data_IF_497726272025
#
_entry.id   IF_497726272025
#
_cell.length_a   1.000
_cell.length_b   1.000
_cell.length_c   1.000
_cell.angle_alpha   90.00
_cell.angle_beta   90.00
_cell.angle_gamma   90.00
#
_symmetry.space_group_name_H-M   'P 1'
#
loop_
_entity.id
_entity.type
_entity.pdbx_description
1 polymer ?
#
# COMPACT_ATOMS: atom_id res chain seq x y z
N UNK A 1 32.68 79.89 -17.93
CA UNK A 1 32.82 78.96 -17.42
C UNK A 1 31.10 78.13 -17.33
N UNK A 2 30.95 77.04 -18.19
CA UNK A 2 29.36 76.75 -18.11
C UNK A 2 29.75 74.87 -18.30
N UNK A 3 28.87 74.12 -17.21
CA UNK A 3 29.12 72.95 -16.68
C UNK A 3 28.37 72.11 -17.65
N UNK A 4 28.77 70.78 -18.28
CA UNK A 4 28.25 69.89 -19.07
C UNK A 4 27.40 68.93 -17.99
N UNK A 5 25.79 68.77 -18.36
CA UNK A 5 25.56 67.73 -17.81
C UNK A 5 25.09 66.37 -18.54
N UNK A 6 26.01 65.14 -18.38
CA UNK A 6 25.65 63.99 -18.46
C UNK A 6 24.45 63.44 -18.10
N UNK A 7 23.78 63.70 -18.79
CA UNK A 7 22.29 62.71 -18.80
C UNK A 7 22.89 60.70 -19.49
N UNK A 8 23.16 59.92 -17.63
CA UNK A 8 23.18 58.57 -18.06
C UNK A 8 22.68 58.21 -18.57
N UNK A 9 22.66 57.30 -19.46
CA UNK A 9 21.27 56.27 -20.15
C UNK A 9 21.14 55.07 -18.98
N UNK A 10 20.44 54.54 -18.29
CA UNK A 10 19.96 53.48 -17.31
C UNK A 10 19.20 52.58 -18.34
N UNK A 11 19.96 51.63 -18.82
CA UNK A 11 19.56 50.35 -19.45
C UNK A 11 19.18 49.33 -18.48
N UNK A 12 18.09 49.10 -18.04
CA UNK A 12 17.57 48.26 -17.85
C UNK A 12 17.72 46.62 -18.39
N UNK A 13 17.99 45.65 -17.72
CA UNK A 13 18.74 44.65 -18.33
C UNK A 13 17.30 43.83 -18.09
N UNK A 14 16.58 43.61 -18.77
CA UNK A 14 14.96 42.38 -18.38
C UNK A 14 15.89 41.53 -18.09
N UNK A 15 16.10 40.71 -17.25
CA UNK A 15 16.03 39.25 -16.40
C UNK A 15 14.74 38.47 -17.41
N UNK A 16 15.19 37.65 -18.51
CA UNK A 16 13.90 36.67 -18.66
C UNK A 16 14.50 35.39 -17.49
N UNK A 17 13.36 35.31 -16.88
CA UNK A 17 13.50 33.74 -16.05
C UNK A 17 13.15 32.86 -17.08
N UNK A 18 13.85 32.17 -17.30
CA UNK A 18 13.28 31.11 -17.82
C UNK A 18 13.01 30.13 -17.06
N UNK A 19 11.57 30.02 -16.82
CA UNK A 19 11.12 28.92 -16.48
C UNK A 19 11.41 27.38 -16.65
N UNK A 20 12.42 27.33 -16.69
CA UNK A 20 12.48 25.40 -16.75
C UNK A 20 11.46 24.91 -16.19
N UNK A 21 10.56 24.72 -16.81
CA UNK A 21 9.92 23.56 -16.31
C UNK A 21 9.64 22.27 -16.54
N UNK A 22 10.35 21.77 -15.38
CA UNK A 22 10.93 20.79 -15.23
C UNK A 22 10.07 19.80 -15.67
N UNK A 23 10.11 18.56 -16.82
CA UNK A 23 9.32 17.40 -17.05
C UNK A 23 9.56 16.84 -15.92
N UNK A 24 8.78 16.31 -15.15
CA UNK A 24 8.45 15.24 -13.86
C UNK A 24 9.14 14.26 -15.12
N UNK A 25 10.39 13.39 -14.76
CA UNK A 25 10.98 12.11 -15.57
C UNK A 25 9.97 11.01 -15.02
N UNK A 26 8.71 11.03 -16.35
CA UNK A 26 7.89 9.67 -16.05
C UNK A 26 8.99 8.56 -15.83
N UNK A 27 8.59 7.60 -14.67
CA UNK A 27 9.46 6.71 -14.22
C UNK A 27 9.75 5.81 -14.80
N UNK A 28 10.49 5.79 -15.32
CA UNK A 28 11.21 4.72 -16.34
C UNK A 28 10.92 3.31 -15.32
N UNK A 29 10.60 2.40 -15.27
CA UNK A 29 10.95 0.78 -14.99
C UNK A 29 11.35 -0.18 -16.37
N UNK A 30 12.34 -0.61 -16.31
CA UNK A 30 12.29 -1.60 -17.40
C UNK A 30 12.36 -3.27 -17.32
N UNK A 31 11.17 -3.71 -18.06
CA UNK A 31 10.44 -5.33 -17.77
C UNK A 31 11.49 -5.76 -19.05
N UNK A 32 12.12 -7.28 -18.78
CA UNK A 32 12.02 -8.03 -20.00
C UNK A 32 12.79 -6.79 -21.01
N UNK A 33 13.76 -6.18 -20.79
CA UNK A 33 14.61 -5.49 -21.80
C UNK A 33 13.93 -4.08 -21.78
N UNK A 34 12.24 -4.34 -21.75
CA UNK A 34 11.35 -3.12 -22.32
C UNK A 34 11.28 -2.04 -21.38
N UNK A 35 11.37 -1.08 -21.96
CA UNK A 35 11.13 0.46 -21.22
C UNK A 35 9.63 0.33 -21.15
N UNK A 36 9.23 0.89 -20.17
CA UNK A 36 7.54 1.03 -19.33
C UNK A 36 7.86 2.56 -19.03
N UNK A 37 6.82 3.46 -19.47
CA UNK A 37 6.15 4.45 -19.56
C UNK A 37 5.43 4.35 -18.48
N UNK A 38 5.48 5.57 -17.24
CA UNK A 38 3.67 5.03 -16.34
C UNK A 38 3.42 6.27 -16.46
N UNK A 39 1.75 6.53 -16.69
CA UNK A 39 1.35 7.48 -16.73
C UNK A 39 0.60 7.86 -15.39
N UNK A 40 0.45 6.99 -14.19
CA UNK A 40 0.28 7.23 -13.03
C UNK A 40 1.35 6.75 -12.70
N UNK A 41 2.02 7.45 -11.62
CA UNK A 41 3.22 7.53 -11.10
C UNK A 41 3.41 6.30 -10.06
N UNK A 42 4.59 5.51 -10.10
CA UNK A 42 4.73 4.41 -9.29
C UNK A 42 5.42 4.98 -7.75
N UNK A 43 5.43 4.58 -6.70
CA UNK A 43 5.53 4.81 -5.45
C UNK A 43 5.83 3.26 -4.74
N UNK A 44 6.33 4.23 -2.98
CA UNK A 44 6.87 3.18 -2.50
C UNK A 44 5.86 2.84 -1.29
N UNK A 45 6.03 1.36 -0.85
CA UNK A 45 5.01 1.55 0.62
C UNK A 45 6.12 0.08 1.40
N UNK A 46 6.65 1.04 2.25
CA UNK A 46 7.89 0.68 3.16
C UNK A 46 9.19 0.41 2.00
N UNK A 47 9.86 -0.90 2.19
CA UNK A 47 10.37 -0.82 1.31
C UNK A 47 9.85 -1.85 -0.32
N UNK A 48 8.60 -1.63 -0.89
CA UNK A 48 8.31 -1.94 -1.98
C UNK A 48 7.88 -1.28 -3.03
N UNK A 49 8.36 -1.13 -4.30
CA UNK A 49 7.91 -0.24 -5.13
C UNK A 49 6.92 -0.89 -5.54
N UNK A 50 5.96 0.33 -5.48
CA UNK A 50 4.44 -0.21 -6.12
C UNK A 50 4.13 0.50 -7.55
N UNK A 51 3.60 -0.18 -8.54
CA UNK A 51 3.84 -0.02 -10.07
C UNK A 51 1.93 -0.03 -10.36
N UNK A 52 1.93 0.25 -11.30
CA UNK A 52 0.83 0.57 -12.31
C UNK A 52 0.36 -0.97 -12.97
N UNK A 53 -0.87 -2.25 -12.51
CA UNK A 53 -0.63 -2.86 -13.04
C UNK A 53 -0.92 -3.16 -14.84
N UNK A 54 -2.04 -2.06 -15.46
CA UNK A 54 -2.03 -1.96 -16.51
C UNK A 54 -1.11 -1.64 -17.43
N UNK A 55 -0.53 -0.99 -17.31
CA UNK A 55 0.69 -0.44 -18.02
C UNK A 55 1.91 -1.46 -17.67
N UNK A 56 2.23 -2.10 -16.56
CA UNK A 56 3.33 -3.01 -16.74
C UNK A 56 2.85 -4.25 -17.46
N UNK A 57 1.14 -4.90 -17.60
CA UNK A 57 0.79 -5.92 -18.60
C UNK A 57 0.72 -5.12 -19.95
N UNK A 58 0.78 -4.39 -20.24
CA UNK A 58 0.92 -3.82 -21.17
C UNK A 58 2.29 -3.73 -22.02
N UNK A 59 3.25 -3.64 -21.24
CA UNK A 59 4.88 -3.44 -21.41
C UNK A 59 5.53 -4.93 -21.37
N UNK A 60 4.45 -5.91 -21.02
CA UNK A 60 4.88 -7.23 -20.78
C UNK A 60 4.25 -8.15 -22.00
N UNK A 61 4.23 -7.41 -23.06
CA UNK A 61 3.37 -8.27 -24.23
C UNK A 61 1.95 -7.69 -24.43
N UNK A 62 1.20 -7.07 -23.98
CA UNK A 62 0.02 -6.34 -24.47
C UNK A 62 -1.01 -7.82 -23.46
N UNK A 63 -0.86 -7.95 -22.64
CA UNK A 63 -1.64 -9.59 -21.51
C UNK A 63 -2.68 -8.42 -21.40
N UNK A 64 -3.64 -9.06 -21.66
CA UNK A 64 -5.10 -8.48 -21.32
C UNK A 64 -5.67 -8.64 -19.91
N UNK A 65 -5.93 -7.82 -19.16
CA UNK A 65 -6.58 -8.09 -17.94
C UNK A 65 -8.23 -7.56 -18.14
N UNK A 66 -8.73 -8.16 -16.97
CA UNK A 66 -10.15 -8.44 -16.58
C UNK A 66 -10.42 -8.16 -15.49
N UNK A 67 -11.06 -6.74 -15.27
CA UNK A 67 -11.40 -6.50 -13.52
C UNK A 67 -12.76 -6.34 -13.38
N UNK A 68 -12.94 -6.88 -12.54
CA UNK A 68 -14.23 -7.20 -11.92
C UNK A 68 -14.71 -5.86 -10.63
N UNK A 69 -14.85 -5.22 -11.06
CA UNK A 69 -15.26 -3.86 -10.00
C UNK A 69 -16.38 -3.90 -9.06
N UNK A 70 -17.22 -4.89 -8.87
CA UNK A 70 -18.14 -5.34 -7.45
C UNK A 70 -16.97 -6.55 -6.87
N UNK A 71 -16.15 -7.21 -7.07
CA UNK A 71 -15.21 -7.92 -6.15
C UNK A 71 -13.82 -6.71 -6.02
N UNK A 72 -14.08 -6.07 -6.61
CA UNK A 72 -12.15 -5.13 -6.72
C UNK A 72 -11.41 -6.11 -7.02
N UNK A 73 -11.61 -6.89 -8.29
CA UNK A 73 -10.29 -7.88 -8.51
C UNK A 73 -9.71 -8.03 -10.20
N UNK A 74 -8.66 -7.81 -10.32
CA UNK A 74 -8.12 -7.95 -11.71
C UNK A 74 -7.98 -9.26 -12.01
N UNK A 75 -8.07 -9.97 -12.89
CA UNK A 75 -7.78 -11.62 -13.23
C UNK A 75 -7.14 -11.33 -14.86
N UNK A 76 -5.92 -12.01 -14.97
CA UNK A 76 -5.17 -11.69 -16.24
C UNK A 76 -4.23 -13.22 -16.34
N UNK A 77 -3.94 -13.37 -17.34
CA UNK A 77 -2.87 -15.05 -18.11
C UNK A 77 -1.64 -14.29 -18.60
N UNK A 78 -0.63 -15.09 -17.78
CA UNK A 78 0.81 -14.15 -18.34
C UNK A 78 1.71 -15.62 -18.22
N UNK A 79 2.11 -16.06 -19.45
CA UNK A 79 3.38 -17.08 -19.71
C UNK A 79 2.55 -18.40 -18.89
N UNK A 80 1.33 -18.56 -19.34
CA UNK A 80 0.47 -19.73 -19.25
C UNK A 80 0.10 -19.95 -17.51
N UNK A 81 0.34 -18.97 -16.69
CA UNK A 81 -0.07 -19.17 -14.99
C UNK A 81 -1.32 -17.74 -14.90
N UNK A 82 -2.44 -18.23 -14.77
CA UNK A 82 -3.92 -17.30 -14.11
C UNK A 82 -3.60 -16.63 -13.08
N UNK A 83 -3.48 -15.69 -12.96
CA UNK A 83 -3.26 -14.69 -12.03
C UNK A 83 -4.59 -13.91 -11.37
N UNK A 84 -4.87 -14.10 -10.34
CA UNK A 84 -6.19 -13.06 -9.88
C UNK A 84 -5.51 -12.43 -8.55
N UNK A 85 -6.14 -10.86 -8.50
CA UNK A 85 -5.63 -10.25 -7.83
C UNK A 85 -6.23 -9.52 -7.18
N UNK A 86 -6.89 -9.37 -5.99
CA UNK A 86 -7.91 -8.56 -5.31
C UNK A 86 -7.06 -6.90 -4.68
N UNK A 87 -7.77 -6.40 -4.48
CA UNK A 87 -7.37 -4.71 -4.07
C UNK A 87 -7.48 -5.33 -2.29
N UNK A 88 -6.73 -4.67 -1.66
CA UNK A 88 -6.62 -4.50 -0.46
C UNK A 88 -6.10 -6.07 -0.05
N UNK A 89 -5.98 -7.00 -1.01
CA UNK A 89 -5.34 -8.57 -0.62
C UNK A 89 -3.74 -7.92 -0.53
N UNK A 90 -3.32 -8.76 0.85
CA UNK A 90 -2.01 -9.35 0.41
C UNK A 90 -1.33 -9.89 -0.08
N UNK A 91 -2.06 -11.27 -0.56
CA UNK A 91 -1.73 -12.19 -1.98
C UNK A 91 -2.29 -12.22 -3.38
N UNK A 92 -1.51 -12.92 -4.20
CA UNK A 92 -2.36 -12.90 -5.44
C UNK A 92 -2.60 -14.50 -5.38
N UNK A 93 -3.43 -14.92 -5.78
CA UNK A 93 -3.41 -16.60 -6.68
C UNK A 93 -2.80 -15.94 -7.73
N UNK A 94 -1.86 -17.32 -8.08
CA UNK A 94 -1.26 -18.05 -8.95
C UNK A 94 -1.71 -19.64 -9.88
N UNK A 95 -2.30 -19.85 -10.26
CA UNK A 95 -3.34 -21.09 -10.56
C UNK A 95 -3.76 -21.25 -9.26
N UNK A 96 -4.52 -20.76 -9.01
CA UNK A 96 -5.24 -21.00 -7.66
C UNK A 96 -4.29 -21.30 -6.15
N UNK A 97 -3.15 -21.48 -6.44
CA UNK A 97 -2.22 -21.08 -5.38
C UNK A 97 -2.14 -19.96 -4.52
N UNK A 98 -2.18 -19.85 -3.77
CA UNK A 98 -1.91 -18.15 -2.53
C UNK A 98 -0.14 -17.72 -2.39
N UNK A 99 -0.18 -16.78 -3.17
CA UNK A 99 0.94 -16.50 -3.83
C UNK A 99 1.51 -14.90 -2.13
N UNK A 100 2.37 -14.72 -1.22
CA UNK A 100 2.50 -13.44 -0.76
C UNK A 100 2.60 -12.63 -1.37
N UNK A 101 2.25 -11.30 -1.39
CA UNK A 101 2.95 -10.02 -2.23
C UNK A 101 3.46 -9.12 -1.39
N UNK A 102 3.97 -9.47 0.17
CA UNK A 102 4.56 -8.71 1.13
C UNK A 102 3.73 -7.33 1.79
N UNK A 103 3.29 -6.49 0.58
CA UNK A 103 2.41 -5.70 0.96
C UNK A 103 0.77 -5.72 0.35
N UNK A 104 -0.10 -4.83 0.60
CA UNK A 104 -1.19 -5.01 0.14
C UNK A 104 -1.27 -4.44 -0.90
N UNK A 105 -2.21 -4.50 -2.06
CA UNK A 105 -2.36 -4.30 -3.76
C UNK A 105 -3.21 -2.78 -2.86
N UNK A 106 -3.00 -1.74 -3.95
CA UNK A 106 -3.76 -1.04 -4.03
C UNK A 106 -4.55 0.27 -4.81
N UNK A 107 -5.63 0.41 -4.55
CA UNK A 107 -6.21 1.44 -6.00
C UNK A 107 -6.18 2.68 -5.63
N UNK A 108 -5.52 3.22 -5.99
CA UNK A 108 -5.14 5.11 -6.29
C UNK A 108 -5.11 5.47 -7.57
N UNK A 109 -6.57 6.77 -7.42
CA UNK A 109 -6.39 7.33 -8.65
C UNK A 109 -7.50 6.57 -9.59
N UNK A 110 -7.76 5.39 -9.63
CA UNK A 110 -8.55 4.58 -10.39
C UNK A 110 -7.46 3.37 -11.05
N UNK A 111 -6.56 3.83 -10.77
CA UNK A 111 -5.25 2.47 -11.16
C UNK A 111 -5.01 1.31 -9.91
N UNK A 112 -4.84 0.10 -9.73
CA UNK A 112 -4.56 -1.11 -9.71
C UNK A 112 -3.19 -1.02 -9.57
N UNK A 113 -2.30 -0.86 -8.07
CA UNK A 113 -0.81 -0.83 -8.37
C UNK A 113 -0.52 -2.57 -7.09
N UNK A 114 0.47 -2.83 -7.93
CA UNK A 114 0.93 -4.11 -7.33
C UNK A 114 2.45 -4.15 -7.00
N UNK A 115 3.36 -5.00 -6.20
CA UNK A 115 4.46 -4.52 -5.88
C UNK A 115 5.24 -5.40 -6.96
N UNK A 116 6.21 -4.45 -7.70
CA UNK A 116 7.12 -4.87 -8.65
C UNK A 116 7.79 -6.01 -8.50
N UNK A 117 8.31 -6.47 -7.12
CA UNK A 117 8.93 -7.89 -6.71
C UNK A 117 8.11 -9.43 -7.26
N UNK A 118 6.62 -9.22 -6.86
CA UNK A 118 5.65 -10.22 -7.61
C UNK A 118 6.12 -10.29 -8.94
N UNK A 119 5.90 -9.42 -9.90
CA UNK A 119 6.33 -10.46 -10.98
C UNK A 119 7.66 -10.36 -11.59
N UNK A 120 8.89 -9.87 -10.46
CA UNK A 120 10.11 -10.86 -10.54
C UNK A 120 9.70 -12.21 -10.07
N UNK A 121 9.40 -12.06 -8.86
CA UNK A 121 9.56 -13.76 -8.09
C UNK A 121 8.38 -14.83 -8.69
N UNK A 122 7.40 -14.38 -8.77
CA UNK A 122 6.39 -14.95 -9.42
C UNK A 122 5.97 -15.17 -10.78
N UNK A 123 6.18 -14.36 -11.79
CA UNK A 123 6.33 -14.22 -12.99
C UNK A 123 7.52 -14.20 -13.88
N UNK A 124 8.42 -14.61 -13.46
CA UNK A 124 10.19 -14.58 -14.05
C UNK A 124 10.45 -13.19 -15.00
N UNK A 125 9.90 -12.23 -14.94
CA UNK A 125 9.83 -10.80 -15.24
C UNK A 125 11.61 -10.63 -14.54
N UNK A 126 12.51 -9.96 -16.04
CA UNK A 126 13.39 -9.37 -15.47
C UNK A 126 13.26 -7.79 -15.47
N UNK A 127 13.26 -7.17 -13.84
CA UNK A 127 12.83 -6.14 -13.34
C UNK A 127 14.26 -5.37 -13.63
N UNK A 128 14.69 -4.24 -13.79
CA UNK A 128 15.46 -3.19 -13.70
C UNK A 128 15.09 -2.09 -13.41
N UNK A 129 15.41 -1.16 -12.33
CA UNK A 129 14.59 0.06 -11.84
C UNK A 129 16.15 1.41 -11.88
N UNK A 130 16.16 2.05 -12.48
CA UNK A 130 17.14 3.61 -12.66
C UNK A 130 17.14 3.95 -11.34
N UNK A 131 18.58 4.01 -11.30
CA UNK A 131 18.96 5.23 -9.84
C UNK A 131 17.31 6.65 -9.76
N UNK A 132 17.45 7.02 -8.55
CA UNK A 132 16.76 7.90 -9.01
C UNK A 132 14.88 7.55 -8.03
N UNK A 133 14.55 6.89 -8.67
CA UNK A 133 12.85 5.92 -8.78
C UNK A 133 12.68 6.07 -7.49
N UNK A 134 13.56 5.60 -6.57
CA UNK A 134 13.66 5.32 -4.95
C UNK A 134 13.88 6.03 -3.89
N UNK A 135 13.84 6.32 -3.23
CA UNK A 135 14.36 7.33 -2.18
C UNK A 135 15.39 6.91 -1.90
N UNK A 136 16.56 7.19 -1.83
CA UNK A 136 18.22 7.17 -1.24
C UNK A 136 17.96 6.55 0.26
N UNK A 137 18.04 5.13 0.36
CA UNK A 137 18.29 4.62 1.49
C UNK A 137 17.37 2.80 1.42
N UNK A 138 16.04 3.06 0.25
CA UNK A 138 15.75 1.88 -0.10
C UNK A 138 16.37 0.67 -0.86
N UNK A 139 17.37 -0.02 -0.20
CA UNK A 139 18.27 -1.10 -0.54
C UNK A 139 17.05 -2.59 -0.84
N UNK A 140 16.68 -2.37 -1.80
CA UNK A 140 16.05 -3.69 -2.41
C UNK A 140 16.99 -4.93 -1.76
N UNK A 141 16.63 -5.41 -0.77
CA UNK A 141 17.36 -6.68 -0.18
C UNK A 141 17.03 -7.57 -1.36
N UNK A 142 17.47 -8.18 -1.89
CA UNK A 142 17.25 -9.59 -2.57
C UNK A 142 17.73 -10.45 -1.96
N UNK A 143 16.65 -10.96 -1.46
CA UNK A 143 17.22 -12.83 -0.52
C UNK A 143 15.92 -13.37 -0.79
N UNK A 144 16.72 -14.64 -1.28
CA UNK A 144 14.95 -15.23 -2.11
C UNK A 144 14.46 -15.92 -1.10
N UNK A 145 13.01 -15.97 -1.49
CA UNK A 145 12.18 -16.81 -0.74
C UNK A 145 11.58 -17.90 -1.60
N UNK A 146 12.18 -19.55 -1.73
CA UNK A 146 11.44 -20.45 -1.43
C UNK A 146 10.24 -20.81 -0.80
N UNK A 147 9.10 -20.32 -1.73
CA UNK A 147 7.58 -20.17 -0.90
C UNK A 147 7.37 -21.17 0.27
N UNK A 148 8.03 -20.96 1.50
CA UNK A 148 6.83 -21.92 2.30
C UNK A 148 5.78 -20.87 2.47
N UNK A 149 4.57 -21.17 2.47
CA UNK A 149 3.25 -20.90 2.51
C UNK A 149 3.56 -19.83 4.24
N UNK A 150 3.15 -19.07 4.00
CA UNK A 150 3.61 -17.87 5.45
C UNK A 150 4.01 -19.14 6.67
N UNK A 151 4.93 -19.15 6.85
CA UNK A 151 5.83 -19.64 8.18
C UNK A 151 4.76 -19.40 9.39
N UNK A 152 3.73 -20.08 9.87
CA UNK A 152 2.49 -19.81 10.66
C UNK A 152 2.10 -19.00 10.87
N UNK A 153 1.23 -18.39 10.27
CA UNK A 153 0.93 -16.37 10.90
C UNK A 153 1.15 -16.72 12.49
N UNK A 154 2.34 -15.75 13.29
CA UNK A 154 2.23 -16.05 14.68
C UNK A 154 0.68 -15.80 15.24
N UNK A 155 0.91 -16.70 16.10
CA UNK A 155 -1.12 -16.96 16.53
C UNK A 155 -0.74 -15.60 17.01
N UNK A 156 -1.53 -14.53 16.78
CA UNK A 156 -1.82 -13.07 17.42
C UNK A 156 -1.13 -11.89 16.73
N UNK A 157 -0.78 -12.09 15.60
CA UNK A 157 -0.12 -11.37 14.95
C UNK A 157 -1.37 -10.85 13.80
N UNK A 158 -1.91 -9.87 14.03
CA UNK A 158 -2.73 -9.15 13.01
C UNK A 158 -2.20 -8.46 11.84
N UNK A 159 -2.27 -8.82 10.39
CA UNK A 159 -1.57 -8.19 9.30
C UNK A 159 -1.99 -8.00 7.87
N UNK A 160 -1.72 -6.54 7.55
CA UNK A 160 -2.53 -6.28 6.31
C UNK A 160 -1.23 -6.37 5.27
N UNK A 161 -1.30 -7.57 3.93
CA UNK A 161 -0.41 -7.19 3.08
C UNK A 161 0.73 -8.61 3.69
N UNK A 162 0.72 -8.78 4.90
CA UNK A 162 1.68 -9.81 5.69
C UNK A 162 2.62 -8.77 6.24
N UNK A 163 2.61 -7.66 6.11
CA UNK A 163 2.89 -6.68 7.38
C UNK A 163 2.22 -6.96 8.58
N UNK A 164 2.95 -6.84 9.45
CA UNK A 164 2.48 -6.72 10.74
C UNK A 164 1.78 -5.25 11.17
N UNK A 165 0.12 -5.03 11.77
CA UNK A 165 -0.02 -4.02 12.48
C UNK A 165 -0.39 -4.14 13.93
N UNK A 166 -0.78 -5.05 14.25
CA UNK A 166 -1.18 -5.17 15.34
C UNK A 166 -1.01 -7.00 16.48
N UNK A 167 -0.82 -6.93 17.50
CA UNK A 167 -0.31 -8.37 18.00
C UNK A 167 -1.64 -8.39 19.26
N UNK A 168 -2.52 -9.54 18.97
CA UNK A 168 -3.32 -9.74 19.91
C UNK A 168 -2.97 -10.86 20.82
N UNK A 169 -3.23 -10.62 22.12
CA UNK A 169 -2.64 -11.98 23.31
C UNK A 169 -3.58 -12.74 24.12
N UNK A 170 -5.13 -12.41 23.35
CA UNK A 170 -5.94 -13.06 24.11
C UNK A 170 -7.03 -13.78 22.99
N UNK A 171 -7.99 -14.73 23.15
CA UNK A 171 -8.70 -15.45 22.38
C UNK A 171 -10.28 -14.64 22.15
N UNK A 172 -10.26 -14.13 23.55
CA UNK A 172 -11.76 -13.15 23.24
C UNK A 172 -12.93 -13.64 22.48
N UNK A 173 -13.52 -15.16 22.90
CA UNK A 173 -14.85 -15.66 22.42
C UNK A 173 -14.61 -16.32 21.37
N UNK A 174 -13.86 -16.52 20.37
CA UNK A 174 -12.81 -17.17 19.35
C UNK A 174 -12.38 -18.92 20.02
N UNK A 175 -12.58 -19.72 19.16
CA UNK A 175 -12.25 -21.00 19.20
C UNK A 175 -10.19 -21.41 19.66
N UNK A 176 -10.02 -20.28 18.46
CA UNK A 176 -8.07 -20.46 19.18
C UNK A 176 -8.18 -19.03 18.73
N UNK A 177 -6.67 -18.38 19.16
CA UNK A 177 -6.09 -17.08 18.65
C UNK A 177 -5.95 -16.90 17.24
N UNK A 178 -5.59 -17.88 16.50
CA UNK A 178 -5.64 -18.08 15.01
C UNK A 178 -6.43 -17.42 14.27
N UNK A 179 -7.68 -18.38 14.68
CA UNK A 179 -8.88 -17.71 14.51
C UNK A 179 -9.61 -16.17 14.58
N UNK A 180 -9.08 -15.72 15.95
CA UNK A 180 -9.64 -14.53 15.74
C UNK A 180 -8.50 -13.84 15.35
N UNK A 181 -7.41 -13.77 15.02
CA UNK A 181 -6.85 -12.87 14.20
C UNK A 181 -7.17 -12.58 12.78
N UNK A 182 -7.26 -14.47 12.45
CA UNK A 182 -7.90 -14.76 10.68
C UNK A 182 -9.26 -13.15 10.56
N UNK A 183 -10.11 -13.27 11.50
CA UNK A 183 -11.61 -12.63 11.16
C UNK A 183 -11.16 -11.16 11.47
N UNK A 184 -10.35 -11.13 12.58
CA UNK A 184 -9.68 -9.36 12.61
C UNK A 184 -9.33 -8.90 11.47
N UNK A 185 -8.35 -9.67 10.90
CA UNK A 185 -7.27 -9.48 9.59
C UNK A 185 -8.50 -9.22 8.58
N UNK A 186 -9.15 -10.01 8.26
CA UNK A 186 -11.09 -10.09 7.44
C UNK A 186 -11.16 -8.55 7.63
N UNK A 187 -11.87 -8.31 8.45
CA UNK A 187 -12.16 -7.17 8.45
C UNK A 187 -11.71 -5.90 8.67
N UNK A 188 -10.37 -5.97 9.01
CA UNK A 188 -9.53 -4.44 8.82
C UNK A 188 -9.58 -4.40 6.97
N UNK A 189 -9.52 -5.67 6.25
CA UNK A 189 -9.01 -5.98 5.18
C UNK A 189 -10.41 -5.16 4.83
N UNK A 190 -11.77 -5.07 4.74
CA UNK A 190 -12.83 -4.94 4.24
C UNK A 190 -13.14 -3.21 4.70
N UNK A 191 -12.83 -2.91 5.66
CA UNK A 191 -12.46 -1.15 6.29
C UNK A 191 -12.05 -0.44 5.84
N UNK A 192 -10.57 -1.43 5.30
CA UNK A 192 -9.33 -0.79 4.48
C UNK A 192 -9.76 0.13 3.38
N UNK A 193 -10.49 -1.49 2.32
CA UNK A 193 -10.97 -1.25 1.20
C UNK A 193 -11.96 -0.19 1.11
N UNK A 194 -13.01 0.27 2.03
CA UNK A 194 -14.06 1.02 2.31
C UNK A 194 -13.22 2.31 2.58
N UNK A 195 -12.41 2.36 3.78
CA UNK A 195 -11.79 3.62 4.02
C UNK A 195 -10.78 4.33 2.37
N UNK A 196 -10.06 3.53 1.89
CA UNK A 196 -9.12 4.19 0.80
C UNK A 196 -10.03 4.04 -0.38
N UNK A 197 -11.44 3.40 -0.63
CA UNK A 197 -11.92 4.22 -1.51
C UNK A 197 -12.46 5.44 -1.25
N UNK A 198 -13.00 6.15 0.08
CA UNK A 198 -13.42 6.99 0.18
C UNK A 198 -12.45 8.49 0.11
N UNK A 199 -10.85 7.88 -0.15
CA UNK A 199 -9.92 8.88 0.06
C UNK A 199 -9.08 8.65 -0.97
N UNK A 200 -9.53 8.26 -2.28
CA UNK A 200 -8.94 8.03 -3.67
C UNK A 200 -7.62 7.70 -3.58
N UNK A 201 -7.92 6.52 -2.58
CA UNK A 201 -6.47 5.46 -2.59
C UNK A 201 -5.28 5.90 -1.47
N UNK A 202 -5.23 6.99 -1.10
CA UNK A 202 -5.16 7.59 -0.37
C UNK A 202 -5.56 7.00 1.06
N UNK A 203 -5.02 6.71 2.40
CA UNK A 203 -5.36 6.62 3.89
C UNK A 203 -5.24 7.55 4.49
N UNK A 204 -6.88 7.76 5.53
CA UNK A 204 -7.12 9.25 6.11
C UNK A 204 -7.00 8.30 7.57
N UNK A 205 -6.23 8.50 8.26
CA UNK A 205 -5.70 7.84 10.01
C UNK A 205 -7.46 8.15 10.58
N UNK A 206 -8.14 9.49 10.54
CA UNK A 206 -8.96 9.80 11.17
C UNK A 206 -10.04 8.63 10.84
N UNK A 207 -10.45 8.22 9.88
CA UNK A 207 -11.36 6.84 9.39
C UNK A 207 -11.00 6.03 10.79
N UNK A 208 -10.22 5.62 11.51
CA UNK A 208 -9.37 4.99 12.52
C UNK A 208 -10.23 5.42 13.62
N UNK A 209 -11.63 4.81 13.96
CA UNK A 209 -12.08 5.15 15.42
C UNK A 209 -12.35 3.91 16.50
N UNK A 210 -12.75 4.30 17.62
CA UNK A 210 -13.08 3.38 18.26
C UNK A 210 -15.11 4.20 18.72
N UNK A 211 -15.64 3.09 19.60
CA UNK A 211 -16.93 3.62 20.33
C UNK A 211 -17.47 2.28 21.07
N UNK A 212 -18.67 2.35 21.92
CA UNK A 212 -19.41 1.34 22.21
C UNK A 212 -20.25 0.59 21.52
N UNK A 213 -20.25 -0.67 21.42
CA UNK A 213 -21.68 -1.28 21.22
C UNK A 213 -22.04 -2.36 22.22
N UNK A 214 -23.16 -1.98 22.67
CA UNK A 214 -23.76 -2.74 23.78
C UNK A 214 -22.60 -3.10 25.05
N UNK A 215 -22.07 -1.65 25.33
CA UNK A 215 -21.27 -1.77 26.20
C UNK A 215 -19.49 -1.91 26.16
N UNK A 216 -19.09 -2.77 24.90
CA UNK A 216 -18.09 -3.40 24.71
C UNK A 216 -17.15 -2.32 23.35
N UNK A 217 -16.07 -2.01 23.95
CA UNK A 217 -15.42 -1.30 22.80
C UNK A 217 -14.88 -2.14 21.53
N UNK A 218 -15.35 -1.07 20.51
CA UNK A 218 -15.16 -1.75 19.21
C UNK A 218 -14.84 -0.81 18.28
N UNK A 219 -13.66 -1.10 17.98
CA UNK A 219 -12.66 -0.57 16.82
C UNK A 219 -12.97 -0.50 15.23
N UNK A 220 -13.44 0.70 14.77
CA UNK A 220 -13.71 0.93 13.46
C UNK A 220 -13.01 1.34 12.61
N UNK A 221 -13.65 0.86 11.21
CA UNK A 221 -12.26 1.51 10.12
C UNK A 221 -13.54 1.91 8.94
N UNK A 222 -13.78 3.18 8.94
CA UNK A 222 -14.22 3.50 7.72
C UNK A 222 -16.09 3.12 8.22
N UNK A 223 -16.16 3.00 9.47
CA UNK A 223 -17.94 2.87 10.00
C UNK A 223 -17.91 1.22 9.74
N UNK A 224 -17.03 0.31 9.29
CA UNK A 224 -16.92 -0.86 9.50
C UNK A 224 -16.18 -1.54 10.74
N UNK A 225 -16.99 -2.44 11.08
CA UNK A 225 -16.59 -3.03 12.71
C UNK A 225 -15.45 -4.09 12.68
N UNK A 226 -14.36 -3.77 13.03
CA UNK A 226 -13.24 -4.53 12.83
C UNK A 226 -12.52 -5.43 14.18
N UNK A 227 -12.69 -4.71 15.41
CA UNK A 227 -12.47 -5.64 16.54
C UNK A 227 -12.67 -5.43 17.55
N UNK A 228 -13.52 -6.23 18.23
CA UNK A 228 -13.94 -5.91 19.80
C UNK A 228 -13.15 -5.82 20.24
N UNK A 229 -12.79 -5.12 21.81
CA UNK A 229 -12.07 -4.84 22.79
C UNK A 229 -12.64 -5.66 23.79
N UNK A 230 -12.13 -6.71 24.37
CA UNK A 230 -12.85 -7.88 25.20
C UNK A 230 -12.40 -7.18 26.74
N UNK A 231 -12.42 -8.15 27.94
CA UNK A 231 -12.56 -7.89 29.22
C UNK A 231 -10.86 -8.71 29.05
N UNK A 232 -10.57 -9.94 28.51
CA UNK A 232 -9.75 -10.95 28.35
C UNK A 232 -8.43 -10.22 27.69
N UNK A 233 -8.79 -9.32 26.68
CA UNK A 233 -7.59 -8.29 25.92
C UNK A 233 -6.85 -7.20 26.77
N UNK A 234 -7.88 -6.79 27.86
CA UNK A 234 -7.56 -5.67 28.67
C UNK A 234 -7.00 -6.60 29.67
N UNK A 235 -6.74 -7.14 29.98
CA UNK A 235 -6.16 -8.32 31.38
C UNK A 235 -5.05 -8.75 30.71
N UNK A 236 -4.99 -9.36 29.33
CA UNK A 236 -3.47 -9.56 29.25
C UNK A 236 -2.58 -8.71 28.54
N UNK A 237 -3.03 -7.42 28.84
CA UNK A 237 -2.11 -6.11 28.19
C UNK A 237 -2.39 -5.38 29.88
N UNK A 238 -2.70 -5.47 30.74
CA UNK A 238 -2.69 -4.99 32.06
C UNK A 238 -3.56 -3.35 31.96
N UNK A 239 -5.06 -3.32 31.62
CA UNK A 239 -5.88 -1.83 31.31
C UNK A 239 -6.70 -2.46 31.37
N UNK A 240 -7.41 -1.26 30.69
CA UNK A 240 -8.78 -1.13 30.86
C UNK A 240 -9.17 -1.44 29.21
N UNK A 241 -10.55 -1.80 28.78
CA UNK A 241 -11.25 -2.18 27.50
C UNK A 241 -11.03 -0.57 26.70
N UNK A 242 -11.44 0.82 27.30
CA UNK A 242 -11.90 1.95 26.77
C UNK A 242 -10.15 2.22 26.65
N UNK A 243 -9.58 2.36 27.13
CA UNK A 243 -7.98 2.79 27.35
C UNK A 243 -7.19 1.87 26.31
N UNK A 244 -7.59 0.61 26.61
CA UNK A 244 -6.81 -0.45 25.27
C UNK A 244 -7.14 0.18 23.64
N UNK A 245 -8.77 0.19 23.60
CA UNK A 245 -9.38 0.55 22.36
C UNK A 245 -8.56 1.66 21.68
N UNK A 246 -8.12 2.77 22.89
CA UNK A 246 -7.03 4.03 22.42
C UNK A 246 -6.05 3.75 21.99
N UNK A 247 -5.55 2.98 22.85
CA UNK A 247 -4.28 2.93 22.29
C UNK A 247 -3.97 1.73 21.19
N UNK A 248 -5.17 1.14 20.91
CA UNK A 248 -4.94 0.19 19.63
C UNK A 248 -5.80 1.21 18.10
N UNK A 249 -6.41 2.07 18.39
CA UNK A 249 -6.52 2.81 17.58
C UNK A 249 -5.32 3.71 16.98
N UNK A 250 -4.50 3.94 17.79
CA UNK A 250 -3.35 4.99 17.42
C UNK A 250 -2.69 4.42 16.86
N UNK A 251 -2.37 2.69 17.53
CA UNK A 251 -1.26 2.15 17.05
C UNK A 251 -1.64 1.63 15.38
N UNK A 252 -3.14 1.21 14.76
CA UNK A 252 -3.52 1.17 13.95
C UNK A 252 -3.58 2.78 13.01
N UNK A 253 -3.79 3.76 13.62
CA UNK A 253 -3.60 4.72 12.55
C UNK A 253 -2.02 4.89 12.04
N UNK A 254 -1.27 4.67 13.28
CA UNK A 254 0.18 5.15 12.81
C UNK A 254 0.88 3.94 11.52
N UNK A 255 0.57 2.97 11.88
CA UNK A 255 0.85 1.62 11.23
C UNK A 255 0.05 1.77 9.56
N UNK A 256 -1.30 1.89 9.60
CA UNK A 256 -1.95 2.17 8.64
C UNK A 256 -1.26 2.93 7.42
N UNK A 257 -1.04 4.33 8.43
CA UNK A 257 -0.37 5.33 7.70
C UNK A 257 0.92 5.05 6.89
N UNK A 258 1.66 4.58 7.42
CA UNK A 258 3.16 3.77 7.05
C UNK A 258 2.85 3.25 5.75
N UNK A 259 2.05 2.29 5.56
CA UNK A 259 1.50 1.02 4.77
C UNK A 259 0.84 1.96 3.46
N UNK A 260 0.16 2.69 3.80
CA UNK A 260 -0.83 3.46 2.58
C UNK A 260 -0.98 5.30 3.35
N UNK A 261 0.34 5.86 2.75
CA UNK A 261 1.01 7.27 2.43
C UNK A 261 -0.32 8.05 1.68
N UNK A 262 -1.08 8.92 2.52
CA UNK A 262 -1.55 9.41 2.09
C UNK A 262 -0.97 10.17 0.80
N UNK A 263 -2.28 10.39 -0.06
CA UNK A 263 -1.48 11.12 -1.41
C UNK A 263 -1.82 12.41 -1.64
#
# INVERSE_FOLDING_TARGET
MRRRIVIGAVTAVLLAGVILAGRAAHAQVILNGNQVTYQAQPFTIGSFLMVPLRETLQALGNVPVQWDAQQLMARFTYQGNDIVIRSGSGYALVNNQAVVLGVPVVVREGDLFIPLNFLREQLGVTVNVPPGLVEPGVRASVLGFRGEPLGTPRPGAVAIGGVPILELNAVAGFGTLAERTTRVTERLTTGLERALLLDNGGFNANRVTWGLVDGTPVVFIAGVPVLSVTAEDAVANNTTPQLLASVWVQQLRARLNEIFPAS
#
